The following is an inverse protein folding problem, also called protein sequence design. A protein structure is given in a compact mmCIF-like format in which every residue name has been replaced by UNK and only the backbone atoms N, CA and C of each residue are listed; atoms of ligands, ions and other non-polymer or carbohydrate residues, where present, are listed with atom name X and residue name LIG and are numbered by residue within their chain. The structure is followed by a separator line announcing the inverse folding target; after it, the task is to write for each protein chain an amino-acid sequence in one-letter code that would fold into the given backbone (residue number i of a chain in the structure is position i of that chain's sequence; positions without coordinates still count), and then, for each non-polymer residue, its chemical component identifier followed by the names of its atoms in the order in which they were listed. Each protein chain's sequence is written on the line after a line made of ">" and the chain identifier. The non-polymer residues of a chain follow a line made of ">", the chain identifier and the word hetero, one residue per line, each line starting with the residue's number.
data_IF_333955976597
#
_entry.id   IF_333955976597
#
_cell.length_a   1.000
_cell.length_b   1.000
_cell.length_c   1.000
_cell.angle_alpha   90.00
_cell.angle_beta   90.00
_cell.angle_gamma   90.00
#
_symmetry.space_group_name_H-M   'P 1'
#
loop_
_entity.id
_entity.type
_entity.pdbx_description
1 polymer ?
#
# COMPACT_ATOMS: atom_id res chain seq x y z
N UNK A 1 -1.17 2.33 4.29
CA UNK A 1 0.21 1.84 4.36
C UNK A 1 0.04 0.47 3.77
N UNK A 2 2.24 0.41 3.40
CA UNK A 2 1.81 -0.78 2.82
C UNK A 2 3.31 -1.87 3.64
N UNK A 3 3.33 -3.04 3.82
CA UNK A 3 4.66 -3.33 4.14
C UNK A 3 4.70 -4.53 3.60
N UNK A 4 5.81 -4.65 3.00
CA UNK A 4 6.77 -5.26 2.12
C UNK A 4 8.07 -6.20 3.20
N UNK A 5 8.33 -7.90 2.59
CA UNK A 5 8.46 -8.39 3.35
C UNK A 5 9.25 -9.23 2.42
N UNK A 6 10.89 -9.28 2.07
CA UNK A 6 11.60 -9.86 1.25
C UNK A 6 12.41 -10.88 1.86
N UNK A 7 12.00 -12.06 1.58
CA UNK A 7 12.68 -13.54 2.08
C UNK A 7 13.87 -13.94 1.45
N UNK A 8 14.64 -14.67 2.12
CA UNK A 8 16.11 -14.65 1.57
C UNK A 8 16.33 -15.46 0.33
N UNK A 9 14.91 -16.51 0.34
CA UNK A 9 15.00 -17.01 -0.60
C UNK A 9 14.18 -16.42 -2.06
N UNK A 10 14.31 -15.09 -2.16
CA UNK A 10 13.74 -14.11 -2.76
C UNK A 10 11.95 -13.93 -3.20
N UNK A 11 11.37 -14.57 -2.38
CA UNK A 11 10.38 -14.54 -2.83
C UNK A 11 9.61 -13.11 -1.92
N UNK A 12 8.29 -12.89 -1.65
CA UNK A 12 7.91 -11.53 -1.31
C UNK A 12 6.77 -11.91 -0.91
N UNK A 13 6.17 -11.33 0.37
CA UNK A 13 4.55 -10.71 0.35
C UNK A 13 4.26 -9.14 0.54
N UNK A 14 3.19 -8.80 0.04
CA UNK A 14 3.04 -7.47 0.24
C UNK A 14 1.56 -7.16 0.79
N UNK A 15 1.46 -6.65 2.38
CA UNK A 15 0.65 -6.20 2.89
C UNK A 15 -0.36 -4.63 3.30
N UNK A 16 -1.37 -4.69 2.33
CA UNK A 16 -2.04 -2.83 2.63
C UNK A 16 -2.77 -3.17 3.88
N UNK A 17 -2.59 -1.96 4.69
CA UNK A 17 -3.68 -1.61 5.69
C UNK A 17 -3.91 0.03 5.01
N UNK A 18 -5.46 0.29 4.96
CA UNK A 18 -5.94 1.80 4.60
C UNK A 18 -6.47 2.19 6.09
N UNK A 19 -6.03 3.31 6.41
CA UNK A 19 -6.44 4.26 7.58
C UNK A 19 -7.48 5.09 7.60
N UNK A 20 -8.49 5.60 8.10
CA UNK A 20 -9.74 7.08 7.39
C UNK A 20 -8.99 8.44 8.26
N UNK A 21 -7.55 8.14 8.30
CA UNK A 21 -6.60 9.28 8.84
C UNK A 21 -5.28 9.60 7.96
N UNK A 22 -4.81 10.92 7.93
CA UNK A 22 -3.45 10.96 7.67
C UNK A 22 -2.64 10.21 8.81
N UNK A 23 -1.13 9.58 7.85
CA UNK A 23 -0.49 8.89 9.11
C UNK A 23 0.91 10.32 9.10
N UNK A 24 0.75 11.12 10.18
CA UNK A 24 1.61 12.08 10.54
C UNK A 24 3.06 11.85 10.97
N UNK A 25 2.98 10.69 11.89
CA UNK A 25 4.12 10.55 12.51
C UNK A 25 5.10 8.92 12.10
N UNK A 26 6.29 9.21 12.25
CA UNK A 26 6.88 7.85 11.99
C UNK A 26 6.32 6.85 13.57
N UNK A 27 5.51 7.07 14.68
CA UNK A 27 5.87 6.23 15.58
C UNK A 27 4.59 5.39 15.33
N UNK A 28 3.73 6.09 14.87
CA UNK A 28 2.25 5.18 14.31
C UNK A 28 2.24 4.53 12.82
N UNK A 29 3.59 5.18 12.02
CA UNK A 29 3.92 4.04 11.15
C UNK A 29 4.58 2.91 11.24
N UNK A 30 5.69 2.73 11.91
CA UNK A 30 6.50 1.78 12.60
C UNK A 30 5.22 1.27 13.76
N UNK A 31 4.38 1.64 14.52
CA UNK A 31 3.61 0.45 15.25
C UNK A 31 2.59 -0.27 13.99
N UNK A 32 2.12 0.10 13.30
CA UNK A 32 1.12 0.06 12.60
C UNK A 32 1.70 -1.30 11.42
N UNK A 33 3.01 -0.89 11.37
CA UNK A 33 3.90 -1.59 10.50
C UNK A 33 4.32 -3.03 11.25
N UNK A 34 4.72 -3.06 12.63
CA UNK A 34 4.98 -4.49 13.75
C UNK A 34 3.73 -5.26 13.52
N UNK A 35 2.73 -4.28 13.67
CA UNK A 35 1.41 -4.90 13.56
C UNK A 35 1.01 -6.08 13.06
N UNK A 36 1.32 -5.50 11.68
CA UNK A 36 0.92 -6.30 10.24
C UNK A 36 2.09 -6.78 10.02
N UNK A 37 3.66 -6.93 10.63
CA UNK A 37 4.03 -7.73 10.78
C UNK A 37 4.24 -8.80 11.23
N UNK A 38 3.91 -8.55 12.63
CA UNK A 38 3.67 -9.94 13.67
C UNK A 38 2.42 -10.65 12.98
N UNK A 39 1.06 -10.24 12.46
CA UNK A 39 0.03 -10.90 11.99
C UNK A 39 0.43 -11.99 10.68
N UNK A 40 1.30 -11.33 9.94
CA UNK A 40 1.56 -12.05 8.20
C UNK A 40 2.92 -12.60 8.36
N UNK A 41 3.98 -12.28 9.37
CA UNK A 41 5.50 -12.85 9.10
C UNK A 41 5.28 -14.49 9.29
N UNK A 42 5.64 -15.11 8.47
CA UNK A 42 6.52 -16.84 8.32
C UNK A 42 7.51 -16.58 9.31
N UNK A 43 7.39 -17.37 10.85
CA UNK A 43 8.70 -17.20 11.47
C UNK A 43 9.58 -17.99 11.41
N UNK A 44 9.69 -18.96 10.30
CA UNK A 44 10.79 -19.59 10.10
C UNK A 44 11.39 -19.69 8.85
N UNK A 45 10.74 -18.39 7.93
CA UNK A 45 11.42 -17.64 6.81
C UNK A 45 12.76 -16.43 7.09
N UNK A 46 13.88 -17.06 6.54
CA UNK A 46 14.68 -15.39 6.97
C UNK A 46 14.36 -14.89 5.63
N UNK A 47 14.07 -13.57 6.63
CA UNK A 47 14.16 -12.16 5.83
C UNK A 47 15.26 -11.38 5.39
N UNK A 48 15.47 -11.22 4.34
CA UNK A 48 16.18 -9.97 4.16
C UNK A 48 16.27 -8.82 3.79
N UNK A 49 14.96 -8.40 3.87
CA UNK A 49 14.63 -7.13 3.43
C UNK A 49 13.16 -6.96 4.33
N UNK A 50 12.76 -5.87 4.92
CA UNK A 50 11.60 -4.89 4.96
C UNK A 50 11.78 -3.57 4.13
N UNK A 51 10.46 -3.54 3.87
CA UNK A 51 9.95 -2.13 3.26
C UNK A 51 8.81 -2.12 4.16
N UNK A 52 8.50 -0.18 4.50
CA UNK A 52 7.53 -0.13 4.48
C UNK A 52 6.76 1.58 3.66
N UNK A 53 5.66 1.61 3.30
CA UNK A 53 5.63 2.78 2.33
C UNK A 53 4.20 3.00 2.64
N UNK A 54 4.14 4.63 2.11
CA UNK A 54 2.94 5.13 2.18
C UNK A 54 2.29 5.93 1.14
N UNK A 55 0.80 5.52 0.82
CA UNK A 55 0.20 5.75 -0.48
C UNK A 55 -1.04 6.47 -0.10
N UNK A 56 -1.33 7.16 -1.61
CA UNK A 56 -2.49 7.96 -0.55
C UNK A 56 -2.19 9.43 0.03
N UNK A 57 -1.40 9.68 0.30
CA UNK A 57 -0.58 11.32 0.72
C UNK A 57 -1.76 12.24 0.47
N UNK A 58 -2.33 12.94 1.81
CA UNK A 58 -3.43 14.01 1.33
C UNK A 58 -2.95 15.29 0.59
N UNK A 59 -3.74 15.37 -0.38
CA UNK A 59 -3.48 16.53 -1.40
C UNK A 59 -3.94 17.89 -0.89
N UNK A 60 -3.12 18.41 -1.05
CA UNK A 60 -3.46 19.85 -1.06
C UNK A 60 -4.62 20.02 -1.73
N UNK A 61 -6.03 20.69 -1.16
CA UNK A 61 -7.33 20.41 -1.44
C UNK A 61 -7.08 21.37 -2.35
N UNK A 62 -7.27 20.48 -3.66
CA UNK A 62 -7.47 20.80 -5.47
C UNK A 62 -8.69 20.89 -5.38
N UNK A 63 -9.39 21.90 -6.23
CA UNK A 63 -10.75 21.69 -6.13
C UNK A 63 -11.48 20.91 -7.02
N UNK A 64 -11.82 19.71 -6.50
CA UNK A 64 -12.30 18.68 -6.94
C UNK A 64 -13.02 19.29 -8.44
N UNK A 65 -11.90 18.76 -9.23
CA UNK A 65 -12.15 18.79 -11.02
C UNK A 65 -12.59 17.58 -11.43
N UNK A 66 -13.93 17.33 -11.32
CA UNK A 66 -14.44 15.84 -11.78
C UNK A 66 -13.55 16.22 -13.63
N UNK A 67 -13.44 14.95 -13.90
CA UNK A 67 -12.68 14.66 -14.99
C UNK A 67 -13.82 13.09 -15.60
N UNK A 68 -14.39 13.57 -16.55
CA UNK A 68 -14.84 12.54 -16.71
C UNK A 68 -13.90 11.90 -17.90
N UNK A 69 -13.70 10.44 -18.02
CA UNK A 69 -12.75 10.18 -19.26
C UNK A 69 -13.82 9.42 -20.20
N UNK A 70 -13.63 9.52 -21.36
CA UNK A 70 -14.13 8.69 -22.51
C UNK A 70 -13.33 7.23 -23.00
N UNK A 71 -14.19 6.37 -22.93
CA UNK A 71 -13.36 5.32 -23.84
C UNK A 71 -14.23 5.42 -25.35
N UNK A 72 -13.75 5.85 -26.37
CA UNK A 72 -14.02 5.48 -27.83
C UNK A 72 -14.07 4.13 -27.92
N UNK A 73 -14.99 2.97 -27.87
CA UNK A 73 -15.59 2.12 -28.85
C UNK A 73 -15.74 2.25 -29.59
N UNK A 74 -15.26 1.19 -30.44
CA UNK A 74 -15.72 0.63 -31.83
C UNK A 74 -16.83 0.58 -31.83
N UNK A 75 -17.94 0.87 -33.22
CA UNK A 75 -19.42 0.24 -33.20
C UNK A 75 -18.85 -1.28 -32.87
N UNK A 76 -20.12 -1.54 -32.13
CA UNK A 76 -19.80 -3.44 -32.00
C UNK A 76 -20.53 -3.85 -33.49
N UNK A 77 -19.76 -4.55 -34.21
CA UNK A 77 -20.60 -5.57 -35.08
C UNK A 77 -21.68 -5.78 -34.68
N UNK A 78 -23.00 -5.33 -35.98
CA UNK A 78 -24.30 -6.56 -35.67
C UNK A 78 -23.66 -7.82 -36.49
#
# INVERSE_FOLDING_TARGET
>A
MTLKVKYADYEQITRAQTVAWLLRDATTLSSMGKDLLRSHLEPTRKVRLLGLTVSNLGEPTALLRYTQLSLHLPPSCQ
#
